data_IF_792353006648
#
_entry.id   IF_792353006648
#
_cell.length_a   1.000
_cell.length_b   1.000
_cell.length_c   1.000
_cell.angle_alpha   90.00
_cell.angle_beta   90.00
_cell.angle_gamma   90.00
#
_symmetry.space_group_name_H-M   'P 1'
#
loop_
_entity.id
_entity.type
_entity.pdbx_description
1 polymer ?
#
# COMPACT_ATOMS: atom_id res chain seq x y z
N UNK A 1 -8.43 -18.77 31.42
CA UNK A 1 -7.63 -17.38 31.50
C UNK A 1 -8.21 -16.69 29.73
N UNK A 2 -9.43 -15.65 30.51
CA UNK A 2 -10.07 -14.88 29.49
C UNK A 2 -8.86 -13.76 29.18
N UNK A 3 -7.89 -13.91 28.25
CA UNK A 3 -7.22 -12.67 27.85
C UNK A 3 -8.25 -11.92 27.01
N UNK A 4 -8.40 -10.80 27.49
CA UNK A 4 -8.91 -9.22 27.13
C UNK A 4 -7.93 -8.54 25.46
N UNK A 5 -8.42 -8.87 24.42
CA UNK A 5 -7.72 -8.20 23.65
C UNK A 5 -9.18 -7.11 22.55
N UNK A 6 -8.07 -5.78 22.30
CA UNK A 6 -9.03 -4.56 21.86
C UNK A 6 -8.48 -5.24 20.23
N UNK A 7 -9.44 -5.18 19.36
CA UNK A 7 -9.74 -5.15 17.92
C UNK A 7 -9.75 -3.75 17.57
N UNK A 8 -9.14 -3.45 16.44
CA UNK A 8 -8.68 -2.08 15.71
C UNK A 8 -9.22 -2.80 14.34
N UNK A 9 -10.23 -2.28 13.12
CA UNK A 9 -10.16 -2.10 11.79
C UNK A 9 -10.41 -0.92 11.34
N UNK A 10 -9.87 -1.14 10.00
CA UNK A 10 -10.03 0.27 9.21
C UNK A 10 -11.42 0.26 8.68
N UNK A 11 -12.25 1.17 8.10
CA UNK A 11 -13.40 1.05 7.91
C UNK A 11 -13.39 0.96 5.88
N UNK A 12 -12.31 1.49 5.53
CA UNK A 12 -11.97 1.89 3.97
C UNK A 12 -11.38 0.64 3.73
N UNK A 13 -10.56 -0.13 4.14
CA UNK A 13 -9.74 -1.06 3.48
C UNK A 13 -9.96 -2.62 4.36
N UNK A 14 -9.86 -3.68 3.90
CA UNK A 14 -10.09 -5.22 4.62
C UNK A 14 -8.59 -5.20 5.23
N UNK A 15 -8.49 -4.27 6.08
CA UNK A 15 -7.14 -4.31 7.29
C UNK A 15 -7.61 -4.20 8.87
N UNK A 16 -7.35 -5.03 9.45
CA UNK A 16 -7.64 -4.80 11.51
C UNK A 16 -6.46 -5.65 11.85
N UNK A 17 -6.66 -5.42 13.33
CA UNK A 17 -5.43 -5.87 13.87
C UNK A 17 -5.98 -5.74 15.41
N UNK A 18 -4.78 -6.35 16.96
CA UNK A 18 -5.12 -6.64 17.63
C UNK A 18 -4.21 -6.10 18.66
N UNK A 19 -4.44 -5.89 19.93
CA UNK A 19 -3.67 -5.55 20.67
C UNK A 19 -3.96 -5.91 22.17
N UNK A 20 -2.97 -5.63 23.43
CA UNK A 20 -3.51 -5.84 24.90
C UNK A 20 -3.44 -4.46 25.43
N UNK A 21 -3.45 -3.74 24.86
CA UNK A 21 -4.52 -1.89 25.22
C UNK A 21 -5.13 -1.67 23.96
N UNK A 22 -6.07 -0.16 24.33
CA UNK A 22 -6.50 0.21 23.21
C UNK A 22 -5.26 0.87 22.34
N UNK A 23 -4.27 1.61 22.97
CA UNK A 23 -2.96 2.00 22.08
C UNK A 23 -2.48 1.23 21.43
N UNK A 24 -2.18 -0.10 21.87
CA UNK A 24 -1.36 -1.04 21.09
C UNK A 24 -2.00 -1.76 20.03
N UNK A 25 -3.45 -1.82 19.69
CA UNK A 25 -4.31 -1.82 18.76
C UNK A 25 -4.39 -1.01 17.83
N UNK A 26 -4.67 0.51 18.19
CA UNK A 26 -4.45 1.36 16.91
C UNK A 26 -2.87 1.10 16.63
N UNK A 27 -1.88 1.30 17.45
CA UNK A 27 -0.50 1.59 16.77
C UNK A 27 -0.18 0.28 15.68
N UNK A 28 -0.54 -0.79 16.23
CA UNK A 28 -0.45 -1.98 14.86
C UNK A 28 -1.48 -2.37 14.16
N UNK A 29 -2.46 -1.47 13.95
CA UNK A 29 -3.18 -0.99 12.58
C UNK A 29 -2.62 -0.03 11.65
N UNK A 30 -1.84 1.20 12.49
CA UNK A 30 -1.19 2.10 11.51
C UNK A 30 -0.36 1.69 11.06
N UNK A 31 0.93 0.38 11.81
CA UNK A 31 1.64 -0.26 10.79
C UNK A 31 1.33 -0.82 9.75
N UNK A 32 -0.15 -1.74 10.40
CA UNK A 32 -0.83 -2.56 9.06
C UNK A 32 -1.38 -2.12 7.92
N UNK A 33 -1.37 -1.11 7.83
CA UNK A 33 -2.39 0.51 7.11
C UNK A 33 -0.84 0.73 6.01
N UNK A 34 0.15 1.10 6.84
CA UNK A 34 1.32 1.56 6.28
C UNK A 34 2.30 0.57 5.09
N UNK A 35 2.40 -1.05 5.68
CA UNK A 35 2.58 -1.72 4.96
C UNK A 35 1.49 -2.36 3.78
N UNK A 36 0.06 -2.29 3.44
CA UNK A 36 -0.76 -2.28 3.04
C UNK A 36 -0.59 -1.25 1.84
N UNK A 37 -0.58 -0.31 1.99
CA UNK A 37 -0.22 1.01 1.15
C UNK A 37 1.26 1.35 0.59
N UNK A 38 1.72 0.50 1.01
CA UNK A 38 3.72 0.51 0.49
C UNK A 38 3.38 -0.76 -0.51
N UNK A 39 2.33 -1.96 -0.02
CA UNK A 39 2.55 -3.29 -1.29
C UNK A 39 1.47 -2.55 -2.54
N UNK A 40 0.98 -1.99 -2.49
CA UNK A 40 0.43 -1.08 -3.62
C UNK A 40 0.84 -0.04 -3.96
N UNK A 41 1.95 0.48 -3.79
CA UNK A 41 2.67 1.11 -4.46
C UNK A 41 3.91 0.59 -5.02
N UNK A 42 4.27 -0.71 -4.82
CA UNK A 42 5.06 -1.36 -4.91
C UNK A 42 5.30 -2.21 -6.48
N UNK A 43 4.03 -2.54 -6.83
CA UNK A 43 3.25 -2.96 -8.04
C UNK A 43 3.32 -1.42 -9.25
N UNK A 44 3.87 -0.55 -8.64
CA UNK A 44 3.73 0.68 -9.63
C UNK A 44 4.73 0.20 -10.29
N UNK A 45 5.45 -0.76 -11.35
CA UNK A 45 6.70 -1.15 -11.75
C UNK A 45 6.34 0.06 -12.87
N UNK A 46 6.84 1.29 -12.41
CA UNK A 46 7.03 2.07 -13.78
C UNK A 46 7.85 1.29 -14.57
N UNK A 47 7.74 1.51 -16.54
CA UNK A 47 8.20 0.53 -17.09
C UNK A 47 9.09 1.84 -17.40
N UNK A 48 10.94 1.99 -17.21
CA UNK A 48 11.66 3.20 -17.87
C UNK A 48 11.40 2.89 -19.17
N UNK A 49 11.44 4.03 -19.56
CA UNK A 49 11.34 4.02 -21.32
C UNK A 49 12.54 4.62 -21.99
N UNK A 50 13.36 3.43 -21.61
CA UNK A 50 14.81 4.19 -22.23
C UNK A 50 14.35 4.31 -23.86
N UNK A 51 14.56 5.41 -24.26
CA UNK A 51 14.74 6.16 -25.47
C UNK A 51 13.37 5.73 -26.87
N UNK A 52 12.46 6.79 -26.97
CA UNK A 52 11.63 6.65 -27.78
C UNK A 52 11.86 6.67 -29.25
N UNK A 53 12.13 5.65 -29.95
CA UNK A 53 12.85 5.78 -31.39
C UNK A 53 11.28 6.12 -31.93
N UNK A 54 11.61 8.23 -32.11
CA UNK A 54 10.48 8.55 -33.14
C UNK A 54 10.97 8.15 -34.47
N UNK A 55 10.20 7.54 -35.35
CA UNK A 55 10.70 6.81 -36.02
C UNK A 55 10.77 8.22 -37.38
N UNK A 56 11.55 8.27 -38.33
CA UNK A 56 11.74 9.29 -39.10
C UNK A 56 10.69 9.67 -39.87
N UNK A 57 10.04 10.86 -39.44
CA UNK A 57 9.00 11.15 -40.09
C UNK A 57 9.68 11.85 -41.41
N UNK A 58 9.52 11.01 -42.55
CA UNK A 58 9.66 11.21 -44.15
C UNK A 58 8.63 12.23 -44.39
N UNK A 59 8.38 13.68 -44.34
CA UNK A 59 7.37 14.38 -45.11
C UNK A 59 8.50 14.57 -46.49
N UNK A 60 7.82 13.73 -47.38
CA UNK A 60 8.25 14.17 -48.77
C UNK A 60 7.24 15.01 -49.13
N UNK A 61 7.81 16.32 -49.34
CA UNK A 61 7.36 17.81 -50.16
C UNK A 61 7.09 17.35 -51.04
#
# INVERSE_FOLDING_TARGET
>A
MNHKYYVSQCLNVDVSSFGNTLQEAIDNLNEALQLYFDDKKASQTFLNINETMIGDIYIND
#
